data_IF_484847992091
#
_entry.id   IF_484847992091
#
_cell.length_a   1.000
_cell.length_b   1.000
_cell.length_c   1.000
_cell.angle_alpha   90.00
_cell.angle_beta   90.00
_cell.angle_gamma   90.00
#
_symmetry.space_group_name_H-M   'P 1'
#
loop_
_entity.id
_entity.type
_entity.pdbx_description
1 polymer ?
#
# COMPACT_ATOMS: atom_id res chain seq x y z
N UNK A 1 12.39 -14.16 32.61
CA UNK A 1 10.92 -13.99 32.08
C UNK A 1 10.17 -12.73 31.89
N UNK A 2 10.71 -11.85 32.60
CA UNK A 2 10.09 -10.56 32.38
C UNK A 2 10.20 -9.37 31.41
N UNK A 3 11.87 -9.77 30.81
CA UNK A 3 12.09 -9.50 29.81
C UNK A 3 11.65 -9.47 28.02
N UNK A 4 10.94 -11.00 28.15
CA UNK A 4 10.12 -11.06 26.99
C UNK A 4 9.03 -10.91 26.92
N UNK A 5 8.20 -9.97 28.15
CA UNK A 5 6.80 -9.89 28.54
C UNK A 5 6.83 -8.26 27.48
N UNK A 6 7.86 -7.68 27.91
CA UNK A 6 8.10 -6.25 27.75
C UNK A 6 8.52 -6.03 26.02
N UNK A 7 9.30 -7.18 25.47
CA UNK A 7 9.40 -7.05 24.22
C UNK A 7 8.25 -7.36 23.35
N UNK A 8 7.25 -8.60 23.79
CA UNK A 8 6.10 -8.95 23.31
C UNK A 8 4.94 -7.54 23.46
N UNK A 9 5.09 -6.96 24.03
CA UNK A 9 3.89 -5.99 24.27
C UNK A 9 4.68 -4.92 23.61
N UNK A 10 5.33 -4.21 23.67
CA UNK A 10 6.44 -3.28 22.36
C UNK A 10 5.75 -4.24 21.22
N UNK A 11 6.04 -5.16 20.84
CA UNK A 11 6.03 -5.49 19.10
C UNK A 11 4.29 -5.80 18.99
N UNK A 12 3.98 -6.13 19.97
CA UNK A 12 2.06 -5.96 19.68
C UNK A 12 2.04 -4.20 19.47
N UNK A 13 2.18 -3.33 20.35
CA UNK A 13 2.28 -1.92 19.76
C UNK A 13 2.55 -1.27 18.86
N UNK A 14 3.56 -2.04 18.09
CA UNK A 14 4.04 -1.34 16.90
C UNK A 14 3.41 -1.80 15.72
N UNK A 15 3.12 -2.93 15.46
CA UNK A 15 2.09 -3.28 14.69
C UNK A 15 0.71 -2.33 14.87
N UNK A 16 0.28 -2.42 15.56
CA UNK A 16 -1.29 -2.03 16.20
C UNK A 16 -1.38 -0.34 15.59
N UNK A 17 0.14 0.33 16.40
CA UNK A 17 0.04 1.72 15.65
C UNK A 17 0.22 1.74 14.04
N UNK A 18 0.80 1.08 13.46
CA UNK A 18 0.75 0.67 12.07
C UNK A 18 -0.41 1.07 11.21
N UNK A 19 -0.96 -0.03 11.92
CA UNK A 19 -2.61 -0.49 11.69
C UNK A 19 -3.41 0.60 12.02
N UNK A 20 -3.26 1.26 12.97
CA UNK A 20 -4.49 2.15 13.11
C UNK A 20 -4.38 3.72 12.50
N UNK A 21 -2.98 3.94 12.33
CA UNK A 21 -2.51 4.73 11.35
C UNK A 21 -2.97 4.62 9.53
N UNK A 22 -2.61 3.03 9.02
CA UNK A 22 -2.94 2.83 8.11
C UNK A 22 -4.56 3.12 7.71
N UNK A 23 -5.33 2.34 8.68
CA UNK A 23 -7.07 2.95 8.29
C UNK A 23 -7.01 3.95 8.43
N UNK A 24 -6.82 4.75 9.38
CA UNK A 24 -7.39 6.06 9.47
C UNK A 24 -7.06 6.97 8.27
N UNK A 25 -5.97 6.58 7.44
CA UNK A 25 -5.24 7.75 6.60
C UNK A 25 -6.18 6.81 5.00
N UNK A 26 -6.59 5.85 5.06
CA UNK A 26 -7.54 5.57 4.17
C UNK A 26 -8.91 6.21 4.07
N UNK A 27 -9.47 5.83 5.39
CA UNK A 27 -11.17 6.03 6.04
C UNK A 27 -11.25 7.97 5.02
N UNK A 28 -9.87 8.45 5.44
CA UNK A 28 -10.05 10.16 4.60
C UNK A 28 -10.50 10.01 3.40
N UNK A 29 -11.39 10.43 2.28
CA UNK A 29 -11.95 10.60 1.47
C UNK A 29 -11.13 12.32 0.94
N UNK A 30 -9.94 11.96 0.72
CA UNK A 30 -9.15 12.70 0.11
C UNK A 30 -9.48 13.72 -0.82
N UNK A 31 -10.24 13.10 -1.71
CA UNK A 31 -11.21 13.69 -2.88
C UNK A 31 -12.48 14.47 -2.60
N UNK A 32 -12.92 14.82 -1.22
CA UNK A 32 -14.09 15.32 -1.17
C UNK A 32 -13.99 15.94 -0.13
N UNK A 33 -12.68 16.08 0.74
CA UNK A 33 -12.37 16.81 2.05
C UNK A 33 -12.34 18.33 1.70
N UNK A 34 -13.45 19.20 2.05
CA UNK A 34 -12.96 20.91 2.33
C UNK A 34 -12.76 20.86 3.53
N UNK A 35 -11.47 21.20 3.77
CA UNK A 35 -10.48 21.35 4.97
C UNK A 35 -10.91 22.90 5.28
N UNK A 36 -11.98 23.10 5.78
CA UNK A 36 -12.71 24.25 6.66
C UNK A 36 -12.14 23.91 7.95
N UNK A 37 -11.86 23.24 8.57
CA UNK A 37 -11.27 22.79 9.81
C UNK A 37 -9.88 22.14 10.29
N UNK A 38 -9.00 22.71 10.48
CA UNK A 38 -8.16 22.48 11.49
C UNK A 38 -7.43 23.68 11.45
N UNK A 39 -8.14 24.92 12.40
CA UNK A 39 -6.98 25.87 13.25
C UNK A 39 -6.41 25.83 13.74
N UNK A 40 -5.13 25.58 13.46
CA UNK A 40 -3.48 25.73 13.66
C UNK A 40 -2.98 25.46 12.89
N UNK A 41 -1.84 26.59 12.55
CA UNK A 41 -0.72 26.80 11.62
C UNK A 41 0.34 25.96 12.03
N UNK A 42 -0.16 24.45 12.14
CA UNK A 42 1.17 23.51 12.00
C UNK A 42 0.97 22.72 11.11
N UNK A 43 2.54 21.91 11.08
CA UNK A 43 3.04 20.74 9.47
C UNK A 43 1.80 20.54 9.20
N UNK A 44 0.84 19.77 9.80
CA UNK A 44 -0.21 18.67 9.53
C UNK A 44 -1.47 19.75 8.32
N UNK A 45 -1.41 20.91 8.33
CA UNK A 45 -2.36 21.88 7.61
C UNK A 45 -1.47 21.71 6.54
N UNK A 46 -0.17 22.62 6.20
CA UNK A 46 0.47 22.29 5.14
C UNK A 46 0.40 20.98 4.06
N UNK A 47 0.29 19.86 4.80
CA UNK A 47 0.53 18.31 3.76
C UNK A 47 -0.88 17.92 3.73
N UNK A 48 -1.92 18.29 4.47
CA UNK A 48 -3.64 18.24 4.18
C UNK A 48 -3.61 19.35 2.70
N UNK A 49 -3.13 20.32 2.84
CA UNK A 49 -2.82 21.50 1.48
C UNK A 49 -2.65 21.02 0.03
N UNK A 50 -1.61 19.90 0.50
CA UNK A 50 -0.64 19.51 -0.63
C UNK A 50 -1.06 18.01 -0.99
N UNK A 51 -1.56 17.55 -0.04
CA UNK A 51 -2.88 16.98 -1.11
C UNK A 51 -3.76 17.27 -1.87
N UNK A 52 -4.38 18.20 -1.39
CA UNK A 52 -5.25 19.28 -2.10
C UNK A 52 -4.90 19.71 -3.50
N UNK A 53 -3.63 19.71 -3.58
CA UNK A 53 -2.77 19.98 -4.45
C UNK A 53 -2.78 19.02 -5.43
N UNK A 54 -2.85 18.18 -5.20
CA UNK A 54 -2.31 17.39 -6.04
C UNK A 54 -0.33 16.57 -5.68
N UNK A 55 -0.19 17.91 -4.70
CA UNK A 55 1.59 17.19 -4.36
C UNK A 55 1.99 16.27 -3.80
N UNK A 56 0.63 15.68 -2.54
CA UNK A 56 1.20 15.04 -1.65
C UNK A 56 0.16 13.64 -1.71
N UNK A 57 0.28 12.22 -1.57
CA UNK A 57 -0.89 11.39 -1.95
C UNK A 57 -0.54 10.35 -0.52
N UNK A 58 -1.28 10.08 -0.32
CA UNK A 58 -2.19 8.95 0.60
C UNK A 58 -0.44 8.39 1.51
N UNK A 59 -0.27 8.07 0.36
CA UNK A 59 1.36 7.76 0.73
C UNK A 59 2.57 8.65 1.88
N UNK A 60 2.41 9.75 1.35
CA UNK A 60 3.14 10.81 2.20
C UNK A 60 2.27 11.53 3.02
N UNK A 61 0.97 11.32 3.09
CA UNK A 61 0.55 11.49 4.57
C UNK A 61 0.82 10.22 5.36
N UNK A 62 0.73 8.86 4.95
CA UNK A 62 1.13 7.93 6.06
C UNK A 62 2.49 8.23 6.10
N UNK A 63 3.60 8.42 5.61
CA UNK A 63 4.93 8.59 5.98
C UNK A 63 5.24 9.53 6.86
N UNK A 64 4.43 10.55 6.73
CA UNK A 64 4.67 11.48 7.88
C UNK A 64 3.86 11.27 9.30
N UNK A 65 2.57 10.58 9.21
CA UNK A 65 2.20 9.74 10.56
C UNK A 65 3.31 8.66 11.06
N UNK A 66 3.98 8.08 10.55
CA UNK A 66 4.50 6.72 10.64
C UNK A 66 5.96 7.38 11.00
N UNK A 67 6.30 8.27 10.83
CA UNK A 67 7.69 8.83 11.40
C UNK A 67 7.43 9.82 12.63
N UNK A 68 6.24 10.30 12.74
CA UNK A 68 5.54 11.22 14.13
C UNK A 68 5.14 10.21 15.41
N UNK A 69 5.08 8.84 14.64
CA UNK A 69 4.74 7.23 15.68
C UNK A 69 6.55 6.91 15.88
N UNK A 70 7.25 7.43 15.49
CA UNK A 70 8.72 6.49 15.53
C UNK A 70 8.77 5.31 14.56
N UNK A 71 7.65 5.02 13.27
CA UNK A 71 8.21 3.95 12.32
C UNK A 71 8.68 4.18 11.39
N UNK A 72 9.80 3.63 11.27
CA UNK A 72 10.73 3.68 9.90
C UNK A 72 9.56 3.55 8.61
N UNK A 73 9.28 4.57 7.81
CA UNK A 73 8.81 4.46 6.52
C UNK A 73 9.13 5.14 5.13
N UNK A 74 9.54 4.28 4.24
CA UNK A 74 9.97 4.88 2.60
C UNK A 74 8.80 4.80 2.03
N UNK A 75 9.12 5.91 0.99
CA UNK A 75 8.20 5.36 -0.21
C UNK A 75 8.71 4.74 -1.61
N UNK A 76 7.93 4.09 -1.99
CA UNK A 76 9.03 3.31 -3.18
C UNK A 76 8.17 3.48 -4.65
N UNK A 77 9.26 3.90 -5.26
CA UNK A 77 9.09 4.57 -6.77
C UNK A 77 8.60 3.28 -7.78
N UNK A 78 8.07 2.79 -8.91
CA UNK A 78 8.20 1.91 -9.97
C UNK A 78 6.77 2.45 -10.32
N UNK A 79 6.67 0.36 -11.15
CA UNK A 79 5.91 0.65 -11.80
C UNK A 79 4.38 -0.25 -11.78
N UNK A 80 3.51 -0.19 -12.01
CA UNK A 80 2.26 -0.98 -11.50
C UNK A 80 1.31 -1.35 -12.43
N UNK A 81 0.61 -3.10 -12.50
CA UNK A 81 -0.61 -3.38 -13.13
C UNK A 81 -1.47 -2.57 -13.15
N UNK A 82 -2.04 -1.44 -12.63
CA UNK A 82 -2.48 -0.95 -12.43
C UNK A 82 -4.30 -0.34 -13.29
N UNK A 83 -4.92 0.62 -13.69
CA UNK A 83 -6.40 0.94 -14.31
C UNK A 83 -5.31 0.92 -15.47
N UNK A 84 -6.05 0.97 -16.87
CA UNK A 84 -5.96 0.67 -17.95
C UNK A 84 -4.67 -0.55 -18.34
N UNK A 85 -3.93 -1.03 -17.66
CA UNK A 85 -2.73 -1.97 -18.06
C UNK A 85 -3.56 -3.02 -18.56
N UNK A 86 -3.27 -3.40 -19.65
CA UNK A 86 -3.67 -5.08 -20.24
C UNK A 86 -2.53 -6.10 -20.56
N UNK A 87 -2.41 -7.08 -20.78
CA UNK A 87 -1.48 -8.09 -21.05
C UNK A 87 -0.99 -7.26 -22.34
N UNK A 88 0.20 -7.89 -22.19
CA UNK A 88 1.29 -7.38 -23.54
C UNK A 88 1.92 -5.96 -23.56
N UNK A 89 1.06 -5.31 -23.21
CA UNK A 89 1.62 -3.73 -23.24
C UNK A 89 2.58 -3.18 -22.57
N UNK A 90 3.65 -2.60 -22.97
CA UNK A 90 4.86 -2.60 -22.73
C UNK A 90 4.74 -1.04 -21.18
N UNK A 91 5.61 -1.32 -20.08
CA UNK A 91 5.80 -0.26 -19.20
C UNK A 91 6.92 0.40 -19.61
N UNK A 92 7.29 1.45 -20.24
CA UNK A 92 8.70 2.34 -20.80
C UNK A 92 7.84 3.91 -20.09
N UNK A 93 9.18 4.88 -19.80
CA UNK A 93 9.25 6.17 -19.73
C UNK A 93 7.94 6.50 -18.46
N UNK A 94 6.88 7.26 -18.81
CA UNK A 94 6.35 7.59 -17.52
C UNK A 94 4.60 6.82 -17.94
N UNK A 95 4.79 5.71 -18.49
CA UNK A 95 3.97 4.95 -19.12
C UNK A 95 3.34 3.75 -17.50
N UNK A 96 2.32 4.00 -16.69
CA UNK A 96 2.26 2.95 -15.48
C UNK A 96 2.95 3.20 -14.46
N UNK A 97 3.63 4.14 -14.22
CA UNK A 97 4.16 4.96 -13.16
C UNK A 97 3.25 4.94 -11.70
N UNK A 98 3.83 4.42 -10.81
CA UNK A 98 3.08 4.78 -9.48
C UNK A 98 4.36 4.42 -8.49
N UNK A 99 3.38 4.68 -6.83
CA UNK A 99 4.40 4.92 -5.70
C UNK A 99 3.37 3.75 -4.46
N UNK A 100 4.39 3.39 -3.76
CA UNK A 100 3.76 2.99 -2.35
C UNK A 100 4.70 3.24 -1.62
N UNK A 101 4.75 2.42 0.02
CA UNK A 101 5.52 2.36 1.10
C UNK A 101 5.44 1.26 1.37
N UNK A 102 6.91 1.67 1.90
CA UNK A 102 7.11 0.06 2.89
C UNK A 102 7.69 0.70 4.51
N UNK A 103 7.43 0.01 5.58
CA UNK A 103 6.94 0.26 6.42
C UNK A 103 8.14 -0.79 7.41
N UNK A 104 9.08 -0.22 8.07
CA UNK A 104 9.52 -1.36 9.15
C UNK A 104 8.90 -1.43 10.55
N UNK A 105 8.73 -3.28 10.31
CA UNK A 105 7.80 -3.53 11.89
C UNK A 105 9.08 -4.48 12.09
N UNK A 106 9.53 -4.68 13.56
CA UNK A 106 10.45 -5.28 14.14
C UNK A 106 11.50 -5.76 13.47
N UNK A 107 12.26 -5.05 12.60
CA UNK A 107 13.37 -4.89 11.66
C UNK A 107 12.91 -5.39 10.59
N UNK A 108 11.89 -5.56 10.14
CA UNK A 108 11.62 -6.34 8.70
C UNK A 108 10.85 -5.27 8.16
N UNK A 109 11.22 -5.26 6.88
CA UNK A 109 10.41 -4.43 5.97
C UNK A 109 9.22 -4.79 5.29
N UNK A 110 8.03 -4.72 4.95
CA UNK A 110 6.71 -4.47 5.00
C UNK A 110 6.05 -3.55 3.69
N UNK A 111 5.06 -4.10 3.02
CA UNK A 111 5.01 -3.38 1.76
C UNK A 111 3.37 -2.63 2.28
N UNK A 112 3.17 -1.78 2.04
CA UNK A 112 1.80 -0.70 2.40
C UNK A 112 1.21 -0.41 1.11
N UNK A 113 -0.16 -0.52 0.05
CA UNK A 113 -0.92 0.57 -0.32
C UNK A 113 -1.76 1.43 -0.14
N UNK A 114 -1.61 2.34 0.37
CA UNK A 114 -2.77 3.58 1.38
C UNK A 114 -3.40 3.89 -0.41
N UNK A 115 -3.07 3.94 -1.34
CA UNK A 115 -3.71 4.25 -2.42
C UNK A 115 -4.92 3.40 -2.99
N UNK A 116 -4.27 2.47 -2.99
CA UNK A 116 -5.09 1.28 -3.50
C UNK A 116 -6.19 0.52 -3.08
N UNK A 117 -5.79 0.54 -1.05
CA UNK A 117 -6.69 0.51 -0.04
C UNK A 117 -7.69 1.04 -0.10
N UNK A 118 -7.53 2.76 -0.31
CA UNK A 118 -8.58 3.40 -0.26
C UNK A 118 -9.38 3.55 -1.42
N UNK A 119 -9.35 2.04 -2.04
CA UNK A 119 -10.73 1.98 -3.40
C UNK A 119 -12.24 2.44 -2.55
N UNK A 120 -12.72 3.46 -3.51
CA UNK A 120 -14.19 3.25 -3.86
C UNK A 120 -14.93 2.64 -3.72
N UNK A 121 -15.73 1.62 -3.34
CA UNK A 121 -16.30 0.51 -4.28
C UNK A 121 -17.60 1.10 -4.72
N UNK A 122 -17.90 1.27 -5.74
CA UNK A 122 -19.53 1.93 -6.60
C UNK A 122 -20.16 0.37 -6.37
N UNK A 123 -21.14 0.52 -5.56
CA UNK A 123 -22.42 -0.25 -5.60
C UNK A 123 -23.83 0.53 -6.26
N UNK A 124 -24.43 -0.67 -6.67
CA UNK A 124 -25.78 -0.47 -6.80
C UNK A 124 -26.94 -0.97 -5.67
N UNK A 125 -27.15 -0.60 -5.06
CA UNK A 125 -28.42 -1.05 -4.36
C UNK A 125 -30.04 0.48 -4.94
N UNK A 126 -30.63 -0.16 -5.29
CA UNK A 126 -31.86 0.21 -5.88
C UNK A 126 -31.95 2.00 -5.57
N UNK A 127 -31.91 2.42 -6.78
CA UNK A 127 -32.09 3.49 -7.58
C UNK A 127 -30.61 4.85 -6.97
N UNK A 128 -30.07 4.52 -6.33
CA UNK A 128 -28.86 6.12 -5.81
C UNK A 128 -27.16 4.79 -5.92
N UNK A 129 -26.77 5.40 -6.60
CA UNK A 129 -25.28 5.61 -6.56
C UNK A 129 -24.87 5.35 -5.12
N UNK A 130 -24.43 4.50 -4.77
CA UNK A 130 -24.36 4.88 -2.60
C UNK A 130 -22.70 3.82 -2.79
N UNK A 131 -21.72 5.36 -2.84
CA UNK A 131 -20.28 4.79 -2.96
C UNK A 131 -20.13 4.20 -1.28
N UNK A 132 -20.00 3.02 -1.61
CA UNK A 132 -19.60 2.66 0.14
C UNK A 132 -17.61 2.46 -0.01
N UNK A 133 -17.22 2.83 0.91
CA UNK A 133 -16.10 3.55 1.24
C UNK A 133 -15.69 1.77 1.97
N UNK A 134 -15.15 0.54 1.18
CA UNK A 134 -14.45 -0.60 1.03
C UNK A 134 -13.42 -0.70 1.26
N UNK A 135 -12.39 -0.82 2.30
CA UNK A 135 -11.11 -0.41 2.63
C UNK A 135 -10.67 -2.22 2.04
N UNK A 136 -9.54 -1.94 1.54
CA UNK A 136 -8.89 -3.36 0.98
C UNK A 136 -7.90 -3.63 1.67
N UNK A 137 -8.21 -5.02 2.71
CA UNK A 137 -6.83 -5.08 3.52
C UNK A 137 -6.02 -5.87 2.57
N UNK A 138 -6.02 -6.11 1.53
CA UNK A 138 -4.82 -6.78 1.14
C UNK A 138 -3.46 -6.24 0.91
N UNK A 139 -3.49 -5.00 0.91
CA UNK A 139 -2.63 -3.67 0.60
C UNK A 139 -1.95 -3.56 2.27
N UNK A 140 -2.39 -3.94 3.20
CA UNK A 140 -1.71 -3.87 4.39
C UNK A 140 -0.90 -5.18 4.79
N UNK A 141 0.52 -4.66 4.89
CA UNK A 141 1.69 -5.58 5.07
C UNK A 141 1.75 -6.58 4.06
N UNK A 142 1.32 -6.54 2.55
CA UNK A 142 0.83 -7.71 1.61
C UNK A 142 2.19 -8.16 1.70
N UNK A 143 2.17 -9.62 1.60
CA UNK A 143 3.51 -10.25 0.99
C UNK A 143 3.66 -10.28 -0.33
N UNK A 144 5.14 -9.93 -0.22
CA UNK A 144 5.88 -9.66 -1.54
C UNK A 144 5.49 -10.45 -2.76
N UNK A 145 5.54 -11.72 -2.42
CA UNK A 145 5.11 -12.85 -3.62
C UNK A 145 3.65 -13.02 -4.17
N UNK A 146 2.85 -12.32 -3.46
CA UNK A 146 1.77 -11.39 -3.78
C UNK A 146 1.76 -10.25 -4.18
N UNK A 147 2.38 -9.50 -3.88
CA UNK A 147 2.30 -8.27 -4.39
C UNK A 147 3.02 -7.67 -5.61
N UNK A 148 3.89 -8.71 -5.84
CA UNK A 148 5.12 -8.25 -7.06
C UNK A 148 4.05 -8.68 -8.14
N UNK A 149 3.07 -9.09 -7.93
CA UNK A 149 2.36 -9.56 -9.77
C UNK A 149 1.24 -8.10 -9.90
N UNK A 150 1.33 -7.27 -8.90
CA UNK A 150 0.57 -5.65 -9.20
C UNK A 150 1.98 -4.20 -9.42
N UNK A 151 3.14 -4.53 -9.09
CA UNK A 151 3.98 -3.44 -8.47
C UNK A 151 5.11 -4.28 -8.63
N UNK A 152 6.18 -3.28 -9.36
CA UNK A 152 7.70 -3.52 -9.82
C UNK A 152 8.42 -2.51 -9.60
N UNK A 153 9.06 -2.84 -8.61
CA UNK A 153 9.76 -1.12 -7.95
C UNK A 153 11.31 -0.78 -9.29
N UNK A 154 11.18 0.40 -9.08
CA UNK A 154 13.25 0.59 -9.80
C UNK A 154 14.03 0.06 -9.10
N UNK A 155 14.38 0.21 -7.93
CA UNK A 155 15.05 -0.18 -6.96
C UNK A 155 14.89 -1.90 -6.65
N UNK A 156 15.63 -2.92 -7.57
CA UNK A 156 15.33 -4.46 -6.69
C UNK A 156 15.12 -4.71 -5.48
N UNK A 157 15.80 -4.17 -4.48
CA UNK A 157 15.62 -4.47 -2.95
C UNK A 157 14.49 -4.28 -2.35
N UNK A 158 13.67 -3.33 -3.13
CA UNK A 158 12.29 -3.26 -2.45
C UNK A 158 11.50 -3.78 -3.18
N UNK A 159 11.63 -5.42 -3.97
CA UNK A 159 10.85 -6.47 -3.86
C UNK A 159 10.73 -7.11 -2.74
N UNK A 160 11.53 -7.27 -1.85
CA UNK A 160 11.54 -7.82 -0.58
C UNK A 160 11.83 -9.15 -0.87
N UNK A 161 11.56 -9.86 -1.94
CA UNK A 161 11.49 -10.73 -2.09
C UNK A 161 13.07 -12.02 -2.07
N UNK A 162 12.66 -13.31 -1.70
CA UNK A 162 13.99 -13.93 -1.50
C UNK A 162 15.18 -13.12 -3.04
N UNK A 163 14.47 -13.68 -4.08
CA UNK A 163 15.03 -13.81 -5.41
C UNK A 163 14.46 -12.97 -5.94
N UNK A 164 14.85 -11.84 -6.27
CA UNK A 164 14.09 -10.69 -6.90
C UNK A 164 14.04 -11.11 -8.25
N UNK A 165 12.54 -10.74 -9.03
CA UNK A 165 11.89 -11.18 -10.34
C UNK A 165 12.61 -10.04 -10.92
N UNK A 166 13.43 -10.38 -12.21
CA UNK A 166 13.69 -9.73 -13.47
C UNK A 166 12.27 -9.00 -13.70
N UNK A 167 12.37 -7.61 -14.43
CA UNK A 167 11.67 -6.37 -15.05
C UNK A 167 10.80 -7.53 -16.65
N UNK A 168 11.56 -8.05 -17.22
CA UNK A 168 11.09 -9.07 -18.13
C UNK A 168 10.06 -10.17 -17.56
N UNK A 169 10.46 -10.78 -16.27
CA UNK A 169 9.70 -11.87 -16.04
C UNK A 169 8.35 -11.51 -15.15
N UNK A 170 8.61 -10.11 -14.63
CA UNK A 170 7.35 -9.01 -14.15
C UNK A 170 6.10 -8.83 -15.11
N UNK A 171 6.54 -8.54 -16.42
CA UNK A 171 5.86 -7.98 -17.88
C UNK A 171 4.97 -9.14 -18.08
N UNK A 172 5.53 -10.87 -18.16
CA UNK A 172 4.79 -11.82 -18.00
C UNK A 172 3.73 -12.26 -17.30
N UNK A 173 4.25 -11.69 -15.94
CA UNK A 173 3.17 -12.59 -14.77
C UNK A 173 1.77 -12.21 -14.75
N UNK A 174 0.56 -12.89 -14.53
CA UNK A 174 -0.40 -12.38 -14.75
C UNK A 174 -0.93 -11.14 -14.14
N UNK A 175 -2.17 -10.57 -14.71
CA UNK A 175 -2.37 -9.45 -14.26
C UNK A 175 -3.51 -10.15 -13.10
N UNK A 176 -3.07 -10.04 -12.06
CA UNK A 176 -3.56 -10.47 -10.87
C UNK A 176 -4.37 -9.13 -9.89
N UNK A 177 -5.59 -9.17 -9.17
CA UNK A 177 -6.19 -7.75 -8.21
C UNK A 177 -6.01 -8.49 -7.04
N UNK A 178 -6.33 -7.79 -6.21
CA UNK A 178 -6.75 -8.16 -4.88
C UNK A 178 -7.66 -8.87 -4.30
N UNK A 179 -9.08 -8.76 -5.56
CA UNK A 179 -10.23 -9.87 -4.56
C UNK A 179 -9.41 -11.48 -5.07
N UNK A 180 -8.52 -12.19 -5.82
CA UNK A 180 -7.91 -12.85 -6.28
C UNK A 180 -7.63 -13.35 -5.21
N UNK A 181 -6.86 -12.75 -4.31
CA UNK A 181 -5.73 -12.90 -2.95
C UNK A 181 -7.00 -13.22 -1.78
N UNK A 182 -7.91 -11.98 -1.62
CA UNK A 182 -9.11 -11.73 -0.70
C UNK A 182 -9.45 -12.86 -0.91
N UNK A 183 -10.19 -13.91 -2.11
CA UNK A 183 -10.82 -15.70 -1.78
C UNK A 183 -9.89 -16.57 -1.70
N UNK A 184 -8.26 -16.29 -1.31
CA UNK A 184 -7.22 -17.48 -0.85
C UNK A 184 -6.74 -18.37 -2.00
N UNK A 185 -7.60 -17.71 -3.40
CA UNK A 185 -6.59 -17.64 -4.59
C UNK A 185 -5.23 -17.83 -4.53
N UNK A 186 -4.49 -18.67 -4.85
CA UNK A 186 -3.13 -18.74 -5.25
C UNK A 186 -2.52 -19.28 -6.75
N UNK A 187 -1.80 -19.04 -7.06
CA UNK A 187 -1.08 -19.72 -8.36
C UNK A 187 -0.58 -20.59 -7.61
N UNK A 188 -0.46 -21.96 -8.77
CA UNK A 188 0.23 -23.01 -8.28
C UNK A 188 1.88 -23.06 -8.41
N UNK A 189 2.86 -22.84 -7.74
CA UNK A 189 4.09 -22.24 -7.86
C UNK A 189 4.64 -23.88 -8.05
N UNK A 190 5.37 -24.00 -9.39
CA UNK A 190 6.50 -25.16 -9.73
C UNK A 190 7.91 -25.07 -8.49
N UNK A 191 8.00 -24.20 -8.06
CA UNK A 191 9.02 -23.68 -7.18
C UNK A 191 8.90 -24.35 -5.61
N UNK A 192 7.64 -25.32 -5.30
CA UNK A 192 7.14 -25.36 -3.82
C UNK A 192 7.37 -27.22 -4.08
N UNK A 193 7.77 -27.55 -4.91
CA UNK A 193 8.33 -28.84 -4.90
C UNK A 193 10.06 -29.59 -5.52
N UNK A 194 10.97 -28.94 -4.38
CA UNK A 194 12.49 -29.25 -4.09
C UNK A 194 12.71 -28.51 -2.85
N UNK A 195 12.68 -29.37 -1.91
CA UNK A 195 13.43 -29.51 -0.96
C UNK A 195 13.28 -30.93 0.08
#
# INVERSE_FOLDING_TARGET
MVRNLHILAFKISIFFHCRVIFRWVIAKDLNKNTVNEIVHPNATSTLLKGVKSGKETYHHLFKKLCCYAGLHCEIILGYSKGAGYKPGMRMEGNSFRNSWTAVNIDGSWRLINCTWAARHVTGHRDDLPQLFHKYDEFYFLTDPEDYIYQHYPDEPSWQLLDIPLPFSEFLNLPVVKSPFFNYGLRFYSNYGATI
#
